data_IF_853864780120
#
_entry.id   IF_853864780120
#
_cell.length_a   1.000
_cell.length_b   1.000
_cell.length_c   1.000
_cell.angle_alpha   90.00
_cell.angle_beta   90.00
_cell.angle_gamma   90.00
#
_symmetry.space_group_name_H-M   'P 1'
#
loop_
_entity.id
_entity.type
_entity.pdbx_description
1 polymer ?
#
# COMPACT_ATOMS: atom_id res chain seq x y z
N UNK A 1 -5.18 -9.52 -27.89
CA UNK A 1 -5.99 -10.61 -26.93
C UNK A 1 -6.10 -9.79 -25.63
N UNK A 2 -6.99 -9.46 -24.94
CA UNK A 2 -7.30 -8.69 -24.23
C UNK A 2 -6.84 -8.95 -22.58
N UNK A 3 -5.49 -7.83 -22.25
CA UNK A 3 -4.91 -7.86 -20.92
C UNK A 3 -6.15 -8.26 -20.12
N UNK A 4 -5.96 -9.43 -19.17
CA UNK A 4 -6.93 -9.24 -17.54
C UNK A 4 -5.58 -8.58 -16.69
N UNK A 5 -6.53 -7.50 -15.73
CA UNK A 5 -5.94 -6.86 -14.65
C UNK A 5 -4.17 -7.84 -14.62
N UNK A 6 -4.50 -9.10 -14.44
CA UNK A 6 -3.21 -10.09 -13.61
C UNK A 6 -2.24 -10.01 -15.08
N UNK A 7 -2.25 -9.44 -16.20
CA UNK A 7 -1.40 -9.46 -17.13
C UNK A 7 -0.73 -8.44 -16.67
N UNK A 8 -1.06 -7.20 -16.37
CA UNK A 8 -1.07 -5.83 -16.38
C UNK A 8 0.10 -5.63 -14.85
N UNK A 9 -0.57 -6.56 -13.94
CA UNK A 9 0.28 -6.66 -13.06
C UNK A 9 1.33 -7.32 -12.99
N UNK A 10 1.55 -8.53 -14.09
CA UNK A 10 2.52 -9.04 -14.40
C UNK A 10 3.59 -8.06 -15.23
N UNK A 11 2.92 -7.53 -16.01
CA UNK A 11 4.07 -6.80 -16.65
C UNK A 11 4.78 -5.35 -15.92
N UNK A 12 3.95 -4.66 -14.86
CA UNK A 12 4.75 -4.10 -14.09
C UNK A 12 5.15 -4.42 -13.20
N UNK A 13 5.04 -5.69 -12.76
CA UNK A 13 5.97 -6.51 -11.82
C UNK A 13 7.48 -6.72 -12.11
N UNK A 14 7.38 -7.10 -13.49
CA UNK A 14 8.36 -7.40 -14.44
C UNK A 14 9.43 -6.03 -14.63
N UNK A 15 8.65 -4.61 -14.98
CA UNK A 15 9.51 -3.69 -15.40
C UNK A 15 10.24 -3.13 -14.24
N UNK A 16 9.29 -3.42 -13.15
CA UNK A 16 9.75 -2.78 -11.59
C UNK A 16 11.26 -4.26 -11.75
N UNK A 17 11.18 -4.89 -11.75
CA UNK A 17 12.40 -5.78 -12.24
C UNK A 17 13.49 -5.33 -12.19
N UNK A 18 12.95 -4.91 -13.29
CA UNK A 18 14.10 -4.58 -14.76
C UNK A 18 14.61 -3.11 -14.14
N UNK A 19 14.04 -2.27 -13.53
CA UNK A 19 14.10 -0.84 -13.15
C UNK A 19 15.21 -1.30 -12.09
N UNK A 20 14.53 -2.04 -11.22
CA UNK A 20 16.02 -2.47 -9.76
C UNK A 20 16.83 -2.95 -10.15
N UNK A 21 16.98 -3.65 -11.31
CA UNK A 21 18.41 -4.25 -11.83
C UNK A 21 19.05 -3.04 -12.59
N UNK A 22 18.50 -2.64 -13.36
CA UNK A 22 19.12 -0.84 -13.75
C UNK A 22 19.88 0.05 -12.72
N UNK A 23 19.49 -0.01 -11.23
CA UNK A 23 19.42 0.68 -10.45
C UNK A 23 18.89 2.24 -10.10
N UNK A 24 17.38 1.96 -11.06
CA UNK A 24 16.81 2.83 -11.24
C UNK A 24 15.44 3.30 -9.98
N UNK A 25 15.68 3.24 -8.55
CA UNK A 25 15.22 2.71 -7.62
C UNK A 25 14.17 3.81 -7.59
N UNK A 26 14.15 4.70 -7.66
CA UNK A 26 12.60 6.06 -8.16
C UNK A 26 11.55 5.36 -8.40
N UNK A 27 12.09 4.70 -9.94
CA UNK A 27 11.20 4.36 -10.81
C UNK A 27 10.34 2.73 -10.42
N UNK A 28 11.22 1.92 -9.48
CA UNK A 28 11.45 0.86 -9.22
C UNK A 28 10.17 1.04 -8.05
N UNK A 29 10.65 1.86 -7.53
CA UNK A 29 9.17 2.50 -6.34
C UNK A 29 8.07 2.79 -6.15
N UNK A 30 7.84 3.45 -7.92
CA UNK A 30 6.83 4.30 -8.40
C UNK A 30 5.84 2.79 -8.82
N UNK A 31 6.92 2.15 -9.43
CA UNK A 31 5.91 0.34 -10.01
C UNK A 31 5.65 -0.11 -8.95
N UNK A 32 6.21 -0.02 -7.59
CA UNK A 32 5.91 -0.80 -6.63
C UNK A 32 4.55 -0.03 -6.08
N UNK A 33 4.35 0.86 -6.00
CA UNK A 33 3.50 1.33 -5.44
C UNK A 33 2.06 1.47 -6.69
N UNK A 34 2.36 1.67 -7.88
CA UNK A 34 1.24 1.18 -8.53
C UNK A 34 0.73 -0.17 -8.82
N UNK A 35 1.38 -1.56 -8.43
CA UNK A 35 1.53 -2.73 -8.56
C UNK A 35 0.26 -3.08 -7.27
N UNK A 36 0.64 -2.58 -5.95
CA UNK A 36 0.43 -2.59 -4.79
C UNK A 36 -1.10 -2.01 -4.49
N UNK A 37 -1.18 -0.66 -5.42
CA UNK A 37 -2.48 0.26 -5.46
C UNK A 37 -3.85 -0.77 -6.63
N UNK A 38 -3.10 -1.30 -7.50
CA UNK A 38 -3.98 -2.41 -8.06
C UNK A 38 -4.33 -3.09 -7.84
N UNK A 39 -2.94 -4.05 -6.89
CA UNK A 39 -3.56 -5.44 -6.43
C UNK A 39 -4.86 -4.58 -5.14
N UNK A 40 -5.08 -3.72 -4.61
CA UNK A 40 -5.53 -3.33 -3.59
C UNK A 40 -7.02 -3.20 -4.33
N UNK A 41 -7.06 -2.77 -5.50
CA UNK A 41 -8.31 -2.37 -6.20
C UNK A 41 -8.92 -3.76 -6.58
N UNK A 42 -8.27 -4.85 -7.16
CA UNK A 42 -8.74 -6.15 -7.44
C UNK A 42 -9.02 -6.95 -6.04
N UNK A 43 -8.77 -6.94 -5.24
CA UNK A 43 -8.80 -7.48 -4.18
C UNK A 43 -10.74 -6.77 -3.49
N UNK A 44 -10.27 -5.72 -3.65
CA UNK A 44 -11.96 -5.22 -3.27
C UNK A 44 -13.25 -5.14 -4.28
N UNK A 45 -12.87 -5.32 -5.19
CA UNK A 45 -13.43 -5.67 -6.75
C UNK A 45 -13.93 -7.23 -6.55
N UNK A 46 -13.12 -7.95 -6.33
CA UNK A 46 -13.47 -9.20 -5.72
C UNK A 46 -14.00 -9.63 -4.82
N UNK A 47 -13.99 -8.96 -3.64
CA UNK A 47 -14.63 -9.00 -2.45
C UNK A 47 -16.08 -8.45 -2.99
N UNK A 48 -16.52 -7.45 -3.38
CA UNK A 48 -17.46 -7.22 -3.79
C UNK A 48 -17.87 -6.18 -5.27
N UNK A 49 -18.10 -7.04 -6.68
CA UNK A 49 -17.79 -6.28 -7.83
C UNK A 49 -19.21 -5.24 -7.41
N UNK A 50 -19.79 -4.76 -6.96
CA UNK A 50 -20.63 -3.66 -6.71
C UNK A 50 -19.98 -2.51 -5.80
N UNK A 51 -18.98 -2.56 -5.01
CA UNK A 51 -18.21 -1.72 -4.35
C UNK A 51 -18.35 -0.83 -4.58
N UNK A 52 -18.96 0.73 -3.91
CA UNK A 52 -18.59 1.87 -3.91
C UNK A 52 -17.33 2.65 -3.97
N UNK A 53 -17.08 3.56 -4.81
CA UNK A 53 -15.52 3.62 -5.08
C UNK A 53 -15.61 4.23 -4.07
N UNK A 54 -16.12 5.22 -2.84
CA UNK A 54 -15.33 5.24 -1.45
C UNK A 54 -14.72 4.37 -1.14
N UNK A 55 -15.65 3.09 -1.24
CA UNK A 55 -14.83 1.60 -0.62
C UNK A 55 -13.24 1.28 -1.14
N UNK A 56 -13.48 1.27 -2.45
CA UNK A 56 -12.19 1.52 -2.74
C UNK A 56 -10.77 2.27 -2.50
N UNK A 57 -11.25 3.55 -2.72
CA UNK A 57 -10.73 4.87 -2.16
C UNK A 57 -10.00 4.54 -0.75
N UNK A 58 -10.81 4.00 0.14
CA UNK A 58 -10.52 3.81 1.94
C UNK A 58 -9.64 2.39 1.50
N UNK A 59 -9.96 1.83 0.93
CA UNK A 59 -9.27 0.50 1.23
C UNK A 59 -7.59 0.87 0.03
N UNK A 60 -7.35 1.53 -0.61
CA UNK A 60 -5.75 2.36 -0.93
C UNK A 60 -5.36 3.20 -0.59
N UNK A 61 -6.37 3.87 0.59
CA UNK A 61 -5.72 4.96 1.60
C UNK A 61 -5.18 4.19 2.42
N UNK A 62 -5.63 3.27 3.05
CA UNK A 62 -5.79 2.19 4.16
C UNK A 62 -4.12 1.95 4.19
N UNK A 63 -4.22 0.69 2.38
CA UNK A 63 -2.96 0.49 1.97
C UNK A 63 -1.49 1.04 1.94
N UNK A 64 -1.90 2.37 1.79
CA UNK A 64 -1.13 3.27 2.28
C UNK A 64 -0.65 3.55 3.39
N UNK A 65 -1.28 3.78 4.65
CA UNK A 65 -1.03 4.37 5.80
C UNK A 65 -0.19 2.77 6.13
N UNK A 66 -0.64 1.50 5.87
CA UNK A 66 0.22 0.53 6.82
C UNK A 66 1.36 -0.02 5.96
N UNK A 67 1.82 0.89 5.44
CA UNK A 67 3.31 0.68 4.85
C UNK A 67 4.41 1.56 5.78
N UNK A 68 4.04 1.19 6.77
CA UNK A 68 5.25 1.18 8.13
C UNK A 68 5.86 2.69 8.64
N UNK A 69 5.64 3.21 8.13
CA UNK A 69 6.13 4.87 8.64
C UNK A 69 5.28 5.07 10.19
N UNK A 70 5.55 4.50 11.23
CA UNK A 70 4.81 4.77 12.37
C UNK A 70 4.75 6.58 12.62
N UNK A 71 4.10 7.25 12.87
CA UNK A 71 3.82 8.10 13.37
C UNK A 71 4.20 8.74 14.42
N UNK A 72 4.57 7.92 15.65
CA UNK A 72 4.93 7.98 16.64
C UNK A 72 6.58 8.08 16.56
N UNK A 73 6.71 9.39 17.09
CA UNK A 73 7.94 10.26 17.00
C UNK A 73 8.80 11.37 16.27
N UNK A 74 7.10 11.40 15.55
CA UNK A 74 7.66 12.42 14.72
C UNK A 74 7.94 13.96 15.17
N UNK A 75 9.10 14.86 14.55
CA UNK A 75 9.69 15.98 15.56
C UNK A 75 8.15 16.93 15.59
N UNK A 76 7.92 17.24 16.78
CA UNK A 76 7.15 18.23 17.59
C UNK A 76 6.02 17.42 17.85
N UNK A 77 6.03 15.83 17.87
CA UNK A 77 4.92 14.67 18.64
C UNK A 77 5.17 14.70 19.89
N UNK A 78 4.15 16.04 20.92
CA UNK A 78 4.20 15.21 22.83
C UNK A 78 3.76 14.10 22.78
N UNK A 79 4.88 13.16 23.16
CA UNK A 79 5.13 12.25 24.24
C UNK A 79 4.38 11.01 23.37
N UNK A 80 5.57 9.89 23.05
CA UNK A 80 4.68 9.10 23.03
C UNK A 80 3.66 8.13 24.09
N UNK A 81 3.24 6.66 23.46
CA UNK A 81 2.48 5.91 24.76
C UNK A 81 2.98 6.34 25.82
N UNK A 82 2.01 6.63 26.84
CA UNK A 82 2.36 6.60 28.30
C UNK A 82 1.77 5.17 28.39
N UNK A 83 2.86 4.64 29.02
CA UNK A 83 2.65 3.19 29.40
C UNK A 83 1.29 3.45 30.56
N UNK A 84 0.06 2.46 30.42
CA UNK A 84 -0.91 2.33 31.47
C UNK A 84 -0.43 1.73 32.40
N UNK A 85 0.20 2.83 33.68
CA UNK A 85 -0.04 2.45 35.09
C UNK A 85 -0.99 1.25 35.61
N UNK A 86 -1.02 -0.58 35.68
CA UNK A 86 -1.67 -1.28 36.37
C UNK A 86 -1.40 -1.15 37.66
N UNK A 87 -2.54 -0.40 38.32
CA UNK A 87 -2.53 -0.81 39.80
C UNK A 87 -3.53 -1.90 39.98
N UNK A 88 -2.54 -3.06 40.64
CA UNK A 88 -2.97 -3.99 41.66
C UNK A 88 -3.03 -3.64 42.83
N UNK A 89 -4.31 -4.02 43.64
CA UNK A 89 -4.20 -4.29 45.42
C UNK A 89 -5.59 -3.39 45.62
#
# INVERSE_FOLDING_TARGET
AGANLAAVLDGLRTDMRKAAENLEFEEAARLRDEVKRLETVDLVVSDDPLARQYQVDKAVANSKKSAGRSQAGRPGQRGGIKPRKKWGG
#
